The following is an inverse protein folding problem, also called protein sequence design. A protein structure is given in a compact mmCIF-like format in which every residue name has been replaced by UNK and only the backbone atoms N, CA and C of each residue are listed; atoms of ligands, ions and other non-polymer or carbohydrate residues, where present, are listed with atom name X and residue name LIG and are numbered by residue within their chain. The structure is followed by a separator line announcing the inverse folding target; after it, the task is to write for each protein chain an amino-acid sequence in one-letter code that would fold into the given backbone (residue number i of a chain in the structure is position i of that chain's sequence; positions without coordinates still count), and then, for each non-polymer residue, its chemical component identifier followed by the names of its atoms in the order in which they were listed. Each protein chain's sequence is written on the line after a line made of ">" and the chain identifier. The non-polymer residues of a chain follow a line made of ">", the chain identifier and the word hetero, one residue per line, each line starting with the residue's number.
data_IF_788421076827
#
_entry.id   IF_788421076827
#
_cell.length_a   1.000
_cell.length_b   1.000
_cell.length_c   1.000
_cell.angle_alpha   90.00
_cell.angle_beta   90.00
_cell.angle_gamma   90.00
#
_symmetry.space_group_name_H-M   'P 1'
#
loop_
_entity.id
_entity.type
_entity.pdbx_description
1 polymer ?
#
# COMPACT_ATOMS: atom_id res chain seq x y z
N UNK A 1 60.98 -19.63 -56.38
CA UNK A 1 59.63 -18.67 -56.88
C UNK A 1 58.08 -19.70 -56.23
N UNK A 2 57.29 -19.95 -55.81
CA UNK A 2 56.79 -18.96 -54.81
C UNK A 2 55.89 -19.22 -54.03
N UNK A 3 55.14 -18.97 -52.54
CA UNK A 3 54.83 -19.48 -51.28
C UNK A 3 53.35 -19.96 -51.66
N UNK A 4 52.62 -20.49 -51.19
CA UNK A 4 51.12 -20.53 -50.32
C UNK A 4 51.08 -22.09 -49.86
N UNK A 5 50.40 -22.35 -48.14
CA UNK A 5 49.81 -21.11 -47.29
C UNK A 5 48.95 -22.37 -46.81
N UNK A 6 49.41 -22.57 -45.12
CA UNK A 6 48.29 -23.21 -44.38
C UNK A 6 47.28 -22.61 -44.23
N UNK A 7 45.89 -22.72 -44.00
CA UNK A 7 44.66 -21.84 -43.75
C UNK A 7 44.34 -23.25 -42.73
N UNK A 8 44.23 -23.26 -41.15
CA UNK A 8 44.17 -23.79 -40.31
C UNK A 8 42.96 -22.91 -39.96
N UNK A 9 41.69 -22.74 -40.50
CA UNK A 9 40.30 -21.99 -39.69
C UNK A 9 39.44 -23.20 -38.60
N UNK A 10 39.88 -23.13 -37.59
CA UNK A 10 39.59 -23.05 -36.49
C UNK A 10 38.11 -22.94 -36.16
N UNK A 11 36.99 -23.50 -36.25
CA UNK A 11 35.76 -23.30 -36.01
C UNK A 11 35.63 -21.97 -34.54
N UNK A 12 35.93 -20.80 -34.82
CA UNK A 12 35.94 -20.11 -33.33
C UNK A 12 34.29 -19.41 -33.37
N UNK A 13 33.79 -19.22 -34.51
CA UNK A 13 32.10 -19.33 -34.64
C UNK A 13 31.06 -19.84 -34.06
N UNK A 14 31.32 -21.15 -33.97
CA UNK A 14 30.37 -22.34 -33.44
C UNK A 14 30.59 -21.79 -32.17
N UNK A 15 31.98 -22.22 -31.43
CA UNK A 15 31.95 -21.90 -30.07
C UNK A 15 31.98 -20.80 -29.60
N UNK A 16 31.93 -19.21 -29.74
CA UNK A 16 31.04 -17.86 -29.76
C UNK A 16 29.51 -18.12 -29.44
N UNK A 17 29.09 -18.60 -30.67
CA UNK A 17 27.80 -18.66 -30.70
C UNK A 17 27.06 -20.33 -29.41
N UNK A 18 27.87 -20.91 -29.16
CA UNK A 18 27.33 -22.07 -28.22
C UNK A 18 27.41 -21.09 -26.92
N UNK A 19 28.76 -20.25 -26.62
CA UNK A 19 29.22 -19.73 -25.58
C UNK A 19 28.06 -18.81 -25.19
N UNK A 20 27.18 -18.00 -26.16
CA UNK A 20 26.36 -16.96 -25.79
C UNK A 20 25.37 -17.25 -25.21
N UNK A 21 24.91 -18.77 -26.15
CA UNK A 21 23.82 -19.79 -25.86
C UNK A 21 23.32 -20.47 -24.51
N UNK A 22 24.94 -20.31 -24.01
CA UNK A 22 25.23 -21.33 -22.63
C UNK A 22 24.76 -20.19 -21.45
N UNK A 23 25.30 -19.02 -21.94
CA UNK A 23 25.17 -17.59 -20.93
C UNK A 23 23.97 -17.02 -21.39
N UNK A 24 23.19 -17.21 -21.62
CA UNK A 24 21.74 -16.65 -21.90
C UNK A 24 21.04 -17.76 -21.56
N UNK A 25 21.21 -19.34 -21.12
CA UNK A 25 20.52 -20.21 -20.35
C UNK A 25 20.78 -19.99 -18.81
N UNK A 26 22.09 -19.20 -18.20
CA UNK A 26 22.75 -18.77 -17.43
C UNK A 26 21.90 -18.08 -16.78
N UNK A 27 21.63 -16.92 -17.62
CA UNK A 27 20.82 -15.75 -16.86
C UNK A 27 19.33 -16.15 -16.98
N UNK A 28 18.61 -17.34 -17.84
CA UNK A 28 17.36 -17.41 -17.66
C UNK A 28 16.97 -18.06 -16.31
N UNK A 29 17.95 -18.47 -16.05
CA UNK A 29 18.13 -19.90 -14.27
C UNK A 29 18.10 -18.86 -13.28
N UNK A 30 18.11 -17.60 -13.00
CA UNK A 30 18.29 -16.29 -12.12
C UNK A 30 16.69 -16.05 -12.45
N UNK A 31 16.09 -16.92 -12.62
CA UNK A 31 14.50 -16.27 -12.25
C UNK A 31 14.17 -16.18 -10.66
N UNK A 32 14.31 -15.23 -10.57
CA UNK A 32 14.29 -14.93 -8.84
C UNK A 32 12.78 -15.22 -8.52
N UNK A 33 12.31 -16.38 -7.64
CA UNK A 33 10.86 -16.67 -6.95
C UNK A 33 10.65 -15.30 -6.40
N UNK A 34 9.54 -14.71 -6.49
CA UNK A 34 9.19 -13.86 -6.08
C UNK A 34 8.15 -14.66 -4.96
N UNK A 35 9.00 -14.40 -3.72
CA UNK A 35 8.04 -14.36 -2.28
C UNK A 35 6.66 -13.41 -2.42
N UNK A 36 5.36 -14.16 -2.44
CA UNK A 36 3.98 -13.13 -2.29
C UNK A 36 3.40 -13.91 -0.83
N UNK A 37 3.14 -12.90 -0.10
CA UNK A 37 2.21 -13.41 1.24
C UNK A 37 0.86 -14.41 0.25
N UNK A 38 0.56 -15.61 0.68
CA UNK A 38 -0.41 -16.22 0.32
C UNK A 38 -1.88 -15.65 0.94
N UNK A 39 -1.94 -14.77 0.78
CA UNK A 39 -3.51 -13.75 1.75
C UNK A 39 -4.53 -13.74 1.11
N UNK A 40 -4.15 -13.59 -0.23
CA UNK A 40 -5.48 -13.28 -1.21
C UNK A 40 -5.13 -11.22 -0.67
N UNK A 41 -4.61 -10.87 -0.35
CA UNK A 41 -4.61 -9.34 -0.17
C UNK A 41 -3.58 -8.62 -1.04
N UNK A 42 -4.11 -7.30 -1.52
CA UNK A 42 -3.34 -6.29 -2.26
C UNK A 42 -2.52 -6.62 -3.88
N UNK A 43 -3.63 -7.65 -4.14
CA UNK A 43 -3.19 -8.15 -5.76
C UNK A 43 -2.70 -7.18 -6.72
N UNK A 44 -3.57 -6.26 -6.33
CA UNK A 44 -3.13 -4.65 -7.26
C UNK A 44 -3.04 -3.72 -5.91
N UNK A 45 -2.99 -2.69 -6.86
CA UNK A 45 -2.10 -1.12 -5.21
C UNK A 45 -3.15 -1.20 -4.65
N UNK A 46 -3.31 -0.88 -3.73
CA UNK A 46 -4.52 -0.85 -2.95
C UNK A 46 -4.68 0.76 -3.38
N UNK A 47 -5.69 1.52 -3.30
CA UNK A 47 -6.24 2.62 -4.27
C UNK A 47 -7.60 3.09 -3.10
N UNK A 48 -7.18 4.33 -2.70
CA UNK A 48 -8.02 5.05 -1.37
C UNK A 48 -7.62 6.43 -1.13
N UNK A 49 -8.15 7.24 0.07
CA UNK A 49 -7.55 8.52 0.44
C UNK A 49 -7.29 8.13 2.13
N UNK A 50 -6.04 9.20 2.05
CA UNK A 50 -5.76 9.40 3.54
C UNK A 50 -6.08 10.80 4.14
N UNK A 51 -6.63 11.15 5.37
CA UNK A 51 -6.73 11.94 5.98
C UNK A 51 -5.53 13.18 6.15
N UNK A 52 -4.01 12.62 6.38
CA UNK A 52 -2.95 13.64 6.57
C UNK A 52 -2.75 14.94 6.06
N UNK A 53 -2.94 14.34 4.42
CA UNK A 53 -2.63 15.47 3.75
C UNK A 53 -3.38 17.17 3.84
N UNK A 54 -4.90 16.38 3.88
CA UNK A 54 -5.79 17.69 4.34
C UNK A 54 -5.95 18.12 5.52
N UNK A 55 -6.02 17.40 6.20
CA UNK A 55 -6.69 17.38 7.70
C UNK A 55 -5.82 17.23 8.77
N UNK A 56 -4.50 16.79 8.67
CA UNK A 56 -3.45 16.41 9.44
C UNK A 56 -4.40 16.40 10.77
N UNK A 57 -4.07 16.83 12.01
CA UNK A 57 -4.35 16.45 13.43
C UNK A 57 -6.02 16.40 13.43
N UNK A 58 -6.72 17.15 12.55
CA UNK A 58 -8.08 18.27 12.58
C UNK A 58 -8.82 17.45 11.85
N UNK A 59 -9.40 15.77 13.01
CA UNK A 59 -9.95 14.92 12.20
C UNK A 59 -10.68 14.69 13.32
N UNK A 60 -12.27 14.12 12.96
CA UNK A 60 -13.26 13.38 13.45
C UNK A 60 -14.10 12.61 12.55
N UNK A 61 -14.94 11.86 13.05
CA UNK A 61 -15.85 10.92 12.82
C UNK A 61 -16.92 11.64 12.12
N UNK A 62 -17.35 12.33 11.77
CA UNK A 62 -17.59 13.23 10.82
C UNK A 62 -17.29 13.51 9.43
N UNK A 63 -15.51 14.07 9.45
CA UNK A 63 -14.77 13.82 8.60
C UNK A 63 -14.68 12.98 7.95
N UNK A 64 -14.58 11.79 8.43
CA UNK A 64 -14.61 10.24 7.43
C UNK A 64 -15.46 9.46 6.89
N UNK A 65 -16.59 9.87 7.45
CA UNK A 65 -18.06 9.56 7.27
C UNK A 65 -18.55 10.87 5.88
N UNK A 66 -18.24 11.97 5.94
CA UNK A 66 -18.11 12.49 4.68
C UNK A 66 -17.22 12.04 3.19
N UNK A 67 -16.24 11.88 3.80
CA UNK A 67 -14.57 11.55 3.02
C UNK A 67 -15.75 10.17 1.89
N UNK A 68 -16.31 9.56 2.82
CA UNK A 68 -16.54 8.30 2.58
C UNK A 68 -18.32 8.33 1.53
N UNK A 69 -19.06 9.67 1.51
CA UNK A 69 -20.12 10.21 0.71
C UNK A 69 -19.13 10.58 -0.05
N UNK A 70 -18.01 11.63 -0.29
CA UNK A 70 -17.77 12.09 -0.94
C UNK A 70 -17.11 10.84 -2.34
N UNK A 71 -16.30 10.14 -1.72
CA UNK A 71 -15.74 8.89 -2.86
C UNK A 71 -16.77 8.01 -3.98
N UNK A 72 -17.98 8.32 -3.35
CA UNK A 72 -19.42 7.22 -3.79
C UNK A 72 -19.59 8.42 -4.85
N UNK A 73 -19.81 9.92 -4.44
CA UNK A 73 -20.24 10.77 -5.08
C UNK A 73 -19.87 10.70 -6.50
N UNK A 74 -20.81 10.79 -7.83
CA UNK A 74 -20.36 10.87 -8.94
C UNK A 74 -20.25 12.16 -9.50
N UNK A 75 -18.93 12.21 -10.35
CA UNK A 75 -18.37 13.36 -10.89
C UNK A 75 -19.05 13.75 -12.49
N UNK A 76 -19.18 15.05 -12.77
CA UNK A 76 -19.39 14.96 -14.22
C UNK A 76 -18.77 13.74 -15.22
N UNK A 77 -19.43 13.76 -16.62
CA UNK A 77 -19.08 12.77 -17.31
C UNK A 77 -17.68 13.15 -18.05
N UNK A 78 -16.77 12.08 -17.39
CA UNK A 78 -15.34 12.27 -18.30
C UNK A 78 -15.17 12.60 -19.77
N UNK A 79 -13.54 12.51 -20.28
CA UNK A 79 -13.67 12.52 -21.44
C UNK A 79 -14.06 11.39 -22.68
N UNK A 80 -14.75 10.26 -22.03
CA UNK A 80 -15.44 8.85 -22.36
C UNK A 80 -17.01 8.88 -22.44
N UNK A 81 -17.30 10.24 -21.73
CA UNK A 81 -18.65 10.29 -21.05
C UNK A 81 -19.15 9.87 -20.04
N UNK A 82 -18.06 8.62 -19.31
CA UNK A 82 -18.63 7.98 -18.36
C UNK A 82 -18.78 9.10 -17.10
N UNK A 83 -20.08 9.20 -16.46
CA UNK A 83 -19.89 9.70 -15.08
C UNK A 83 -19.35 8.51 -13.62
N UNK A 84 -18.44 8.95 -13.20
CA UNK A 84 -17.89 7.89 -12.13
C UNK A 84 -17.80 8.52 -11.03
N UNK A 85 -17.87 7.74 -9.84
CA UNK A 85 -17.69 8.03 -8.67
C UNK A 85 -15.96 7.60 -8.31
N UNK A 86 -15.46 8.06 -7.16
CA UNK A 86 -13.78 7.73 -6.85
C UNK A 86 -14.03 6.28 -6.44
N UNK A 87 -14.82 5.74 -5.64
CA UNK A 87 -15.51 4.27 -5.80
C UNK A 87 -15.02 3.36 -7.08
N UNK A 88 -16.08 3.99 -7.91
CA UNK A 88 -16.35 3.01 -9.21
C UNK A 88 -14.32 3.19 -10.03
N UNK A 89 -14.19 4.47 -9.87
CA UNK A 89 -12.59 4.20 -10.13
C UNK A 89 -11.91 3.03 -9.81
N UNK A 90 -11.77 2.42 -8.66
CA UNK A 90 -11.44 1.37 -7.65
C UNK A 90 -10.91 2.23 -6.32
N UNK A 91 -11.01 3.30 -6.19
CA UNK A 91 -10.87 4.08 -4.90
C UNK A 91 -11.79 3.27 -3.29
N UNK A 92 -11.24 2.64 -2.70
CA UNK A 92 -11.80 1.60 -1.91
C UNK A 92 -11.26 1.69 -0.55
N UNK A 93 -10.67 2.44 -0.02
CA UNK A 93 -9.85 2.75 1.12
C UNK A 93 -10.09 4.06 1.83
N UNK A 94 -10.43 4.40 3.26
CA UNK A 94 -10.61 5.84 3.70
C UNK A 94 -9.73 5.15 5.36
N UNK A 95 -8.40 5.86 4.94
CA UNK A 95 -7.40 5.65 5.57
C UNK A 95 -7.28 7.17 7.06
N UNK A 96 -7.55 6.75 7.95
CA UNK A 96 -7.63 7.52 9.40
C UNK A 96 -5.61 7.87 9.71
N UNK A 97 -4.97 8.90 9.35
CA UNK A 97 -3.66 8.74 9.53
C UNK A 97 -3.24 9.16 11.29
N UNK A 98 -2.79 9.91 11.66
CA UNK A 98 -2.29 9.90 13.15
C UNK A 98 -3.06 10.88 13.85
N UNK A 99 -2.81 10.85 15.43
CA UNK A 99 -3.92 11.83 16.03
C UNK A 99 -5.56 11.50 16.23
N UNK A 100 -5.83 9.75 15.86
CA UNK A 100 -6.93 9.25 16.06
C UNK A 100 -7.13 8.80 17.50
N UNK A 101 -5.83 8.28 18.28
CA UNK A 101 -6.39 8.04 19.98
C UNK A 101 -5.90 8.59 20.79
N UNK A 102 -6.56 8.65 21.30
CA UNK A 102 -6.29 9.70 22.78
C UNK A 102 -4.77 9.92 23.52
N UNK A 103 -4.47 10.58 24.00
CA UNK A 103 -3.35 10.75 24.41
C UNK A 103 -2.46 9.76 24.73
N UNK A 104 -3.39 8.59 25.92
CA UNK A 104 -2.54 7.76 26.90
C UNK A 104 -3.52 6.65 26.58
N UNK A 105 -2.50 5.32 26.86
CA UNK A 105 -2.72 3.92 26.88
C UNK A 105 -4.24 3.82 28.13
N UNK A 106 -5.26 2.91 28.49
CA UNK A 106 -5.41 2.61 29.79
C UNK A 106 -4.44 2.04 30.38
N UNK A 107 -4.68 1.77 31.87
CA UNK A 107 -3.99 1.24 32.73
C UNK A 107 -4.06 -0.28 32.41
N UNK A 108 -4.12 -0.97 31.88
CA UNK A 108 -4.06 -2.74 30.87
C UNK A 108 -2.89 -2.53 29.51
N UNK A 109 -2.79 -1.19 29.32
CA UNK A 109 -2.09 -0.59 28.21
C UNK A 109 -2.34 -1.00 26.90
N UNK A 110 -4.06 -1.27 26.92
CA UNK A 110 -4.92 -1.43 25.63
C UNK A 110 -4.69 0.42 24.63
N UNK A 111 -4.54 0.75 23.51
CA UNK A 111 -5.00 1.43 22.86
C UNK A 111 -6.33 1.75 22.66
N UNK A 112 -6.39 3.24 23.48
CA UNK A 112 -7.82 4.20 23.67
C UNK A 112 -7.74 5.09 22.57
N UNK A 113 -9.10 5.35 21.84
CA UNK A 113 -9.60 6.42 21.16
C UNK A 113 -9.19 7.70 21.30
N UNK A 114 -9.55 8.72 20.83
CA UNK A 114 -10.16 9.90 21.33
C UNK A 114 -11.59 10.29 21.32
N UNK A 115 -12.46 10.28 22.33
CA UNK A 115 -13.51 9.63 22.29
C UNK A 115 -14.72 11.52 21.94
N UNK A 116 -13.58 12.46 22.27
CA UNK A 116 -14.29 14.04 21.55
C UNK A 116 -14.11 13.70 20.11
N UNK A 117 -13.26 13.44 19.76
CA UNK A 117 -13.10 12.84 17.42
C UNK A 117 -13.93 12.21 17.24
N UNK A 118 -14.39 10.74 18.04
CA UNK A 118 -14.85 9.70 17.83
C UNK A 118 -16.22 9.42 18.95
N UNK A 119 -16.87 10.06 19.26
CA UNK A 119 -18.15 9.77 20.61
C UNK A 119 -18.52 8.70 20.47
N UNK A 120 -18.63 8.07 18.69
CA UNK A 120 -19.63 6.96 18.92
C UNK A 120 -18.59 5.56 18.55
N UNK A 121 -17.50 5.86 18.92
CA UNK A 121 -16.31 5.03 18.80
C UNK A 121 -15.63 4.48 17.36
N UNK A 122 -14.65 3.80 17.32
CA UNK A 122 -14.49 3.83 15.95
C UNK A 122 -15.04 2.13 15.04
N UNK A 123 -15.51 0.98 16.36
CA UNK A 123 -16.39 0.22 15.51
C UNK A 123 -17.32 0.59 14.94
N UNK A 124 -18.45 1.97 15.08
CA UNK A 124 -19.64 2.15 14.70
C UNK A 124 -18.71 3.05 13.09
N UNK A 125 -17.90 3.34 13.60
CA UNK A 125 -17.20 4.28 12.11
C UNK A 125 -16.53 3.31 11.37
N UNK A 126 -15.90 2.16 11.45
CA UNK A 126 -15.62 0.93 10.70
C UNK A 126 -16.90 0.60 10.19
N UNK A 127 -18.21 0.18 10.82
CA UNK A 127 -19.38 -0.48 10.29
C UNK A 127 -20.15 0.70 9.18
N UNK A 128 -19.93 1.45 10.00
CA UNK A 128 -20.33 3.12 8.79
C UNK A 128 -19.60 2.76 7.56
N UNK A 129 -18.66 2.96 7.47
CA UNK A 129 -17.47 3.00 5.87
C UNK A 129 -17.73 1.45 5.35
N UNK A 130 -17.78 0.70 6.36
CA UNK A 130 -18.12 -0.89 5.61
C UNK A 130 -19.43 -0.85 4.83
N UNK A 131 -20.81 -0.42 5.43
CA UNK A 131 -21.77 -0.34 4.49
C UNK A 131 -21.62 0.53 3.60
N UNK A 132 -20.85 1.27 3.54
CA UNK A 132 -20.86 2.49 1.71
C UNK A 132 -20.08 1.28 0.82
N UNK A 133 -19.85 0.04 1.36
CA UNK A 133 -18.74 -1.09 0.45
C UNK A 133 -17.53 -0.48 0.66
N UNK A 134 -16.89 0.20 1.26
CA UNK A 134 -15.88 1.07 1.06
C UNK A 134 -14.61 0.14 2.40
N UNK A 135 -13.58 0.42 2.83
CA UNK A 135 -12.55 -0.05 3.36
C UNK A 135 -12.34 0.90 4.57
N UNK A 136 -11.94 0.64 5.54
CA UNK A 136 -10.99 1.43 6.61
C UNK A 136 -9.68 0.94 6.66
N UNK A 137 -8.84 1.68 7.18
CA UNK A 137 -6.91 1.64 7.53
C UNK A 137 -7.09 2.74 8.57
N UNK A 138 -5.87 2.30 9.13
CA UNK A 138 -6.03 2.93 10.79
C UNK A 138 -4.36 3.15 10.38
N UNK A 139 -4.08 4.14 11.91
CA UNK A 139 -2.30 4.62 11.68
C UNK A 139 -1.94 4.07 13.28
N UNK A 140 -0.65 3.81 12.89
CA UNK A 140 0.33 3.73 14.03
C UNK A 140 2.09 3.78 13.87
N UNK A 141 2.65 3.58 14.16
CA UNK A 141 4.31 4.02 14.44
C UNK A 141 5.22 2.56 14.76
N UNK A 142 5.94 2.28 14.41
CA UNK A 142 6.68 1.27 14.90
C UNK A 142 7.60 1.64 15.92
N UNK A 143 8.07 2.38 17.23
CA UNK A 143 8.31 2.93 18.07
C UNK A 143 7.38 2.84 19.45
N UNK A 144 8.09 4.19 19.77
CA UNK A 144 7.52 4.78 21.15
C UNK A 144 6.48 5.99 21.90
N UNK A 145 6.75 6.52 20.21
CA UNK A 145 5.87 7.66 19.66
C UNK A 145 5.34 7.54 18.24
N UNK A 146 4.29 8.03 17.86
CA UNK A 146 3.84 8.23 16.65
C UNK A 146 4.27 9.77 16.13
N UNK A 147 4.36 9.87 14.63
CA UNK A 147 5.11 11.45 14.26
C UNK A 147 4.32 12.66 14.95
N UNK A 148 3.02 12.74 15.58
CA UNK A 148 2.78 13.77 16.54
C UNK A 148 2.63 13.81 17.88
N UNK A 149 3.91 12.59 18.04
CA UNK A 149 4.09 12.56 19.40
C UNK A 149 2.70 12.21 20.37
N UNK A 150 1.85 10.88 19.82
CA UNK A 150 1.16 10.08 21.02
C UNK A 150 1.56 9.14 21.07
N UNK A 151 1.04 8.05 21.88
CA UNK A 151 1.45 6.02 21.83
C UNK A 151 1.66 6.28 20.32
N UNK A 152 2.64 5.45 20.45
CA UNK A 152 2.46 4.53 19.38
C UNK A 152 2.64 2.44 19.82
N UNK A 153 2.75 2.19 18.67
CA UNK A 153 2.72 0.33 18.71
C UNK A 153 3.52 -0.07 19.98
N UNK A 154 4.64 -0.05 19.92
CA UNK A 154 5.65 -0.32 21.17
C UNK A 154 5.54 0.66 22.24
N UNK A 155 5.25 -0.50 23.44
CA UNK A 155 4.73 0.12 24.71
C UNK A 155 5.96 -0.38 25.46
N UNK A 156 7.21 0.28 26.22
CA UNK A 156 7.90 -0.04 26.97
C UNK A 156 7.79 -0.53 27.99
N UNK A 157 6.42 0.00 28.94
CA UNK A 157 5.93 -0.88 29.89
C UNK A 157 5.37 -1.85 30.04
N UNK A 158 4.69 -2.39 28.62
CA UNK A 158 3.60 -3.50 28.61
C UNK A 158 4.23 -4.09 27.50
N UNK A 159 5.50 -4.70 27.83
CA UNK A 159 6.63 -5.78 26.42
C UNK A 159 5.62 -6.93 25.81
#
# INVERSE_FOLDING_TARGET
>A
MQASGCAFKYNRRNNFRNYLLFISLLLLSFCYSAYSLDDNQALTPPMGFSTWNEFGCNINESTLVSTGHLMLKKHPPNWEGKELSLKDAGYTYVNIDDCWHAKSRDPQGNPQWDTTKFPRGLKWLADTIHQMGLKIGIYSCAGTATCCNYFAAFDPDHP
#
